data_IF_980567134002
#
_entry.id   IF_980567134002
#
_cell.length_a   1.000
_cell.length_b   1.000
_cell.length_c   1.000
_cell.angle_alpha   90.00
_cell.angle_beta   90.00
_cell.angle_gamma   90.00
#
_symmetry.space_group_name_H-M   'P 1'
#
loop_
_entity.id
_entity.type
_entity.pdbx_description
1 polymer ?
#
# COMPACT_ATOMS: atom_id res chain seq x y z
N UNK A 1 -10.65 -68.04 -5.97
CA UNK A 1 -10.81 -68.51 -7.31
C UNK A 1 -10.79 -67.30 -8.86
N UNK A 2 -10.13 -67.49 -9.68
CA UNK A 2 -9.65 -68.36 -9.89
C UNK A 2 -9.81 -68.00 -11.88
N UNK A 3 -8.35 -68.40 -12.85
CA UNK A 3 -8.19 -67.77 -14.24
C UNK A 3 -8.67 -66.81 -14.87
N UNK A 4 -7.31 -66.30 -15.21
CA UNK A 4 -6.27 -66.60 -16.77
C UNK A 4 -6.79 -66.56 -17.83
N UNK A 5 -6.01 -65.85 -18.67
CA UNK A 5 -5.43 -66.40 -20.05
C UNK A 5 -6.24 -65.22 -21.29
N UNK A 6 -5.12 -64.53 -21.55
CA UNK A 6 -4.11 -64.45 -22.76
C UNK A 6 -4.09 -65.20 -24.12
N UNK A 7 -3.86 -64.27 -25.24
CA UNK A 7 -3.04 -63.98 -26.50
C UNK A 7 -3.50 -63.11 -27.49
N UNK A 8 -2.73 -62.62 -27.91
CA UNK A 8 -1.52 -62.67 -28.66
C UNK A 8 -0.89 -62.17 -29.95
N UNK A 9 0.17 -61.70 -29.94
CA UNK A 9 0.90 -61.87 -31.58
C UNK A 9 0.44 -60.88 -32.12
N UNK A 10 1.38 -59.62 -33.51
CA UNK A 10 2.77 -59.99 -33.82
C UNK A 10 3.06 -58.93 -34.74
N UNK A 11 4.16 -58.25 -34.44
CA UNK A 11 5.02 -57.63 -35.67
C UNK A 11 5.99 -58.44 -36.06
N UNK A 12 6.31 -58.39 -37.59
CA UNK A 12 7.25 -57.21 -37.46
C UNK A 12 7.92 -56.76 -38.99
N UNK A 13 9.10 -55.58 -39.02
CA UNK A 13 10.12 -55.97 -39.44
C UNK A 13 10.82 -54.74 -40.24
N UNK A 14 12.41 -54.50 -40.04
CA UNK A 14 13.29 -54.37 -40.85
C UNK A 14 13.98 -53.00 -40.61
N UNK A 15 15.17 -52.46 -40.10
CA UNK A 15 15.91 -51.74 -40.06
C UNK A 15 16.83 -51.55 -41.28
N UNK A 16 18.18 -51.38 -41.30
CA UNK A 16 18.52 -50.74 -40.78
C UNK A 16 19.74 -49.33 -42.39
N UNK A 17 20.39 -48.30 -41.42
CA UNK A 17 22.16 -47.76 -41.56
C UNK A 17 22.36 -46.73 -42.02
N UNK A 18 23.07 -46.24 -41.44
CA UNK A 18 24.09 -44.94 -41.18
C UNK A 18 24.75 -43.89 -42.10
N UNK A 19 25.29 -42.87 -41.19
CA UNK A 19 26.21 -42.23 -41.48
C UNK A 19 26.54 -40.77 -40.93
N UNK A 20 27.30 -40.76 -40.05
CA UNK A 20 28.33 -40.03 -39.50
C UNK A 20 28.96 -39.25 -40.46
N UNK A 21 29.28 -37.84 -40.57
CA UNK A 21 30.39 -37.14 -40.80
C UNK A 21 30.30 -35.57 -39.76
N UNK A 22 31.69 -35.82 -39.23
CA UNK A 22 32.38 -34.73 -38.43
C UNK A 22 33.04 -34.15 -39.38
N UNK A 23 32.94 -32.34 -39.35
CA UNK A 23 33.66 -31.92 -39.99
C UNK A 23 34.55 -29.87 -38.70
N UNK A 24 35.62 -30.57 -38.20
CA UNK A 24 35.83 -29.53 -37.35
C UNK A 24 36.97 -28.38 -37.86
N UNK A 25 36.78 -27.10 -37.67
CA UNK A 25 37.40 -25.93 -37.28
C UNK A 25 38.55 -25.73 -38.54
N UNK A 26 38.24 -24.18 -39.13
CA UNK A 26 39.72 -23.87 -39.15
C UNK A 26 39.61 -21.88 -39.29
N UNK A 27 40.95 -22.12 -38.34
CA UNK A 27 41.16 -20.45 -37.76
C UNK A 27 41.68 -19.39 -39.32
N UNK A 28 41.41 -18.15 -39.42
CA UNK A 28 41.84 -17.39 -40.07
C UNK A 28 41.28 -15.85 -39.76
N UNK A 29 41.93 -15.18 -38.45
CA UNK A 29 41.98 -13.70 -38.59
C UNK A 29 42.41 -12.61 -39.67
N UNK A 30 42.47 -11.70 -39.87
CA UNK A 30 43.83 -10.95 -39.96
C UNK A 30 43.82 -9.67 -39.28
N UNK A 31 44.37 -9.30 -38.41
CA UNK A 31 44.91 -8.16 -37.95
C UNK A 31 45.70 -6.85 -38.74
N UNK A 32 45.16 -5.78 -38.09
CA UNK A 32 45.97 -4.62 -38.49
C UNK A 32 45.83 -3.79 -40.06
N UNK A 33 45.25 -2.38 -40.06
CA UNK A 33 46.13 -1.18 -40.07
C UNK A 33 45.61 -0.14 -39.33
N UNK A 34 46.29 1.00 -39.07
CA UNK A 34 45.68 1.84 -38.21
C UNK A 34 45.54 3.73 -38.99
N UNK A 35 44.10 4.36 -38.59
CA UNK A 35 44.05 5.35 -39.08
C UNK A 35 43.83 6.09 -40.05
N UNK A 36 43.69 7.59 -39.76
CA UNK A 36 42.33 8.18 -39.39
C UNK A 36 41.93 9.01 -40.29
N UNK A 37 40.35 9.56 -40.02
CA UNK A 37 39.61 10.56 -40.52
C UNK A 37 40.17 11.61 -41.38
N UNK A 38 39.04 11.71 -42.37
CA UNK A 38 38.38 13.10 -42.51
C UNK A 38 36.79 12.94 -43.39
N UNK A 39 35.85 13.12 -42.78
CA UNK A 39 34.88 14.16 -43.70
C UNK A 39 34.86 14.14 -44.82
N UNK A 40 33.60 13.96 -45.79
CA UNK A 40 33.14 14.56 -46.54
C UNK A 40 32.03 13.68 -47.46
N UNK A 41 30.49 14.26 -47.86
CA UNK A 41 29.45 13.93 -48.41
C UNK A 41 28.49 13.39 -47.55
N UNK A 42 27.99 14.16 -47.21
CA UNK A 42 26.35 14.40 -47.23
C UNK A 42 25.56 15.03 -48.38
N UNK A 43 25.48 14.01 -49.08
CA UNK A 43 24.21 14.85 -50.04
C UNK A 43 23.35 13.43 -50.47
N UNK A 44 22.34 13.66 -50.74
CA UNK A 44 21.06 12.70 -51.31
C UNK A 44 20.26 11.41 -51.38
N UNK A 45 19.76 11.28 -50.76
CA UNK A 45 18.33 10.05 -51.30
C UNK A 45 18.69 9.09 -50.82
N UNK A 46 17.82 8.34 -49.50
CA UNK A 46 17.18 7.44 -49.48
C UNK A 46 17.06 6.98 -47.99
N UNK A 47 15.76 6.63 -48.02
CA UNK A 47 14.70 6.02 -46.81
C UNK A 47 14.69 6.61 -45.28
N UNK A 48 14.77 6.89 -44.97
CA UNK A 48 14.16 7.23 -43.54
C UNK A 48 13.27 6.16 -43.03
N UNK A 49 13.68 5.15 -42.36
CA UNK A 49 12.96 4.38 -41.62
C UNK A 49 11.99 4.83 -41.01
N UNK A 50 10.97 3.50 -41.23
CA UNK A 50 10.13 3.60 -40.11
C UNK A 50 10.54 3.92 -38.73
N UNK A 51 9.40 4.99 -38.08
CA UNK A 51 9.35 5.34 -37.03
C UNK A 51 8.36 4.01 -36.23
N UNK A 52 9.09 2.97 -36.10
CA UNK A 52 9.02 2.04 -35.47
C UNK A 52 8.27 2.43 -33.84
N UNK A 53 7.24 2.37 -33.58
CA UNK A 53 7.02 2.80 -32.34
C UNK A 53 8.03 2.06 -31.25
N UNK A 54 8.59 3.56 -30.43
CA UNK A 54 9.50 2.55 -29.15
C UNK A 54 8.60 2.43 -28.01
N UNK A 55 8.52 1.32 -27.49
CA UNK A 55 7.11 0.97 -26.69
C UNK A 55 7.07 2.04 -25.12
N UNK A 56 5.64 2.75 -25.61
CA UNK A 56 5.17 3.75 -24.78
C UNK A 56 6.17 3.96 -23.66
N UNK A 57 6.81 4.84 -22.89
CA UNK A 57 7.71 4.73 -21.71
C UNK A 57 6.58 4.33 -20.62
N UNK A 58 6.49 3.53 -19.87
CA UNK A 58 6.02 3.28 -18.36
C UNK A 58 4.56 3.51 -18.27
N UNK A 59 3.49 3.12 -18.63
CA UNK A 59 2.12 3.43 -18.26
C UNK A 59 1.99 3.64 -17.04
N UNK A 60 2.24 5.05 -16.66
CA UNK A 60 2.36 4.78 -15.23
C UNK A 60 1.02 4.77 -14.63
N UNK A 61 0.36 3.94 -13.82
CA UNK A 61 -0.95 3.75 -13.22
C UNK A 61 -1.50 5.07 -12.38
N UNK A 62 -1.52 6.19 -12.84
CA UNK A 62 -1.45 7.40 -12.69
C UNK A 62 -2.56 7.73 -11.46
N UNK A 63 -4.36 6.62 -12.10
CA UNK A 63 -5.09 6.69 -11.23
C UNK A 63 -5.18 5.79 -10.02
N UNK A 64 -4.04 5.05 -9.59
CA UNK A 64 -3.77 4.63 -8.60
C UNK A 64 -3.14 5.68 -7.49
N UNK A 65 -2.33 6.34 -8.06
CA UNK A 65 -1.34 7.53 -7.34
C UNK A 65 -2.66 8.27 -6.86
N UNK A 66 -3.25 9.11 -7.74
CA UNK A 66 -5.21 10.06 -7.20
C UNK A 66 -5.63 9.07 -6.03
N UNK A 67 -5.28 7.89 -6.37
CA UNK A 67 -6.84 6.82 -5.23
C UNK A 67 -5.83 7.08 -4.00
N UNK A 68 -5.01 6.38 -4.12
CA UNK A 68 -3.58 6.82 -2.67
C UNK A 68 -4.10 8.16 -2.05
N UNK A 69 -4.15 9.23 -2.80
CA UNK A 69 -3.98 10.61 -2.46
C UNK A 69 -5.36 10.79 -1.65
N UNK A 70 -6.13 10.65 -2.56
CA UNK A 70 -7.36 10.79 -1.59
C UNK A 70 -7.68 10.26 -0.65
N UNK A 71 -7.75 8.74 -0.35
CA UNK A 71 -7.92 8.49 0.35
C UNK A 71 -7.06 8.77 1.68
N UNK A 72 -5.92 9.07 1.46
CA UNK A 72 -5.18 9.57 2.56
C UNK A 72 -5.55 11.22 2.69
N UNK A 73 -6.07 11.60 1.98
CA UNK A 73 -6.60 13.34 2.77
C UNK A 73 -8.40 13.03 3.32
N UNK A 74 -8.83 11.93 3.42
CA UNK A 74 -9.85 11.23 3.44
C UNK A 74 -9.52 10.97 4.99
N UNK A 75 -8.60 10.61 5.29
CA UNK A 75 -8.27 10.31 6.96
C UNK A 75 -8.18 11.46 7.71
N UNK A 76 -8.29 12.81 7.10
CA UNK A 76 -8.32 14.24 7.77
C UNK A 76 -10.13 13.88 8.33
N UNK A 77 -10.99 14.33 7.77
CA UNK A 77 -12.66 14.71 8.04
C UNK A 77 -12.51 12.86 8.87
N UNK A 78 -11.76 11.83 8.58
CA UNK A 78 -12.08 10.87 9.23
C UNK A 78 -11.83 11.07 11.16
N UNK A 79 -10.89 11.41 11.11
CA UNK A 79 -10.12 11.76 12.72
C UNK A 79 -11.17 13.30 13.43
N UNK A 80 -10.92 14.04 12.25
CA UNK A 80 -11.87 15.33 12.98
C UNK A 80 -13.37 14.65 13.23
N UNK A 81 -14.07 13.75 12.52
CA UNK A 81 -14.90 13.54 13.08
C UNK A 81 -15.33 12.47 14.31
N UNK A 82 -14.46 11.96 14.52
CA UNK A 82 -14.07 10.68 15.95
C UNK A 82 -14.04 11.97 16.94
N UNK A 83 -13.62 13.06 16.88
CA UNK A 83 -13.89 14.05 18.14
C UNK A 83 -15.36 14.54 18.65
N UNK A 84 -16.16 14.13 17.43
CA UNK A 84 -17.71 14.08 17.42
C UNK A 84 -18.29 13.11 17.86
N UNK A 85 -17.67 12.22 17.80
CA UNK A 85 -18.24 10.80 17.86
C UNK A 85 -19.16 10.37 19.04
N UNK A 86 -20.81 9.89 18.88
CA UNK A 86 -21.30 9.18 19.72
C UNK A 86 -21.17 7.99 20.12
N UNK A 87 -20.07 7.38 19.34
CA UNK A 87 -20.27 5.72 19.44
C UNK A 87 -19.07 5.50 19.49
N UNK A 88 -18.04 6.26 19.54
CA UNK A 88 -16.83 5.53 20.19
C UNK A 88 -15.82 6.58 20.30
N UNK A 89 -15.24 6.24 21.89
CA UNK A 89 -14.27 7.27 22.28
C UNK A 89 -13.00 7.17 21.37
N UNK A 90 -12.39 8.57 21.38
CA UNK A 90 -11.30 8.78 20.99
C UNK A 90 -10.10 9.63 21.82
N UNK A 91 -8.94 10.15 20.96
CA UNK A 91 -7.65 10.83 22.09
C UNK A 91 -8.63 11.90 23.02
N UNK A 92 -9.17 12.87 22.00
CA UNK A 92 -10.28 13.60 22.85
C UNK A 92 -11.56 13.99 22.19
N UNK A 93 -12.44 14.14 23.30
CA UNK A 93 -13.77 14.30 22.62
C UNK A 93 -14.16 15.64 22.49
N UNK A 94 -15.09 16.49 21.77
CA UNK A 94 -15.84 17.69 21.89
C UNK A 94 -17.24 17.54 22.71
N UNK A 95 -17.55 18.60 22.98
CA UNK A 95 -18.53 18.72 24.29
C UNK A 95 -19.87 18.24 23.33
N UNK A 96 -19.92 17.92 22.34
CA UNK A 96 -21.32 18.04 21.87
C UNK A 96 -21.04 17.18 20.81
N UNK A 97 -21.20 16.26 20.24
CA UNK A 97 -21.61 14.68 19.65
C UNK A 97 -22.16 15.01 18.19
N UNK A 98 -22.14 14.44 17.15
CA UNK A 98 -22.82 14.57 16.42
C UNK A 98 -23.26 13.26 15.16
N UNK A 99 -24.28 12.67 15.41
CA UNK A 99 -24.78 11.42 14.79
C UNK A 99 -24.17 11.08 13.43
N UNK A 100 -24.69 12.30 12.43
CA UNK A 100 -24.43 12.57 11.08
C UNK A 100 -22.79 12.57 11.40
N UNK A 101 -21.72 13.23 11.80
CA UNK A 101 -19.98 12.80 11.44
C UNK A 101 -19.84 10.96 11.88
N UNK A 102 -20.25 10.88 13.11
CA UNK A 102 -20.01 9.29 13.56
C UNK A 102 -20.53 8.52 12.21
N UNK A 103 -22.06 8.87 11.86
CA UNK A 103 -21.75 7.63 10.52
C UNK A 103 -21.18 7.89 9.39
N UNK A 104 -20.90 9.58 9.25
CA UNK A 104 -19.53 9.37 7.92
C UNK A 104 -18.20 8.97 8.30
N UNK A 105 -18.07 9.06 9.44
CA UNK A 105 -16.70 8.41 10.02
C UNK A 105 -16.81 6.56 9.59
N UNK A 106 -17.56 6.00 10.11
CA UNK A 106 -17.98 4.71 10.41
C UNK A 106 -18.12 4.07 8.54
N UNK A 107 -18.66 5.02 8.03
CA UNK A 107 -18.46 4.01 6.53
C UNK A 107 -17.28 4.69 5.66
N UNK A 108 -16.60 5.78 6.06
CA UNK A 108 -15.59 5.71 5.33
C UNK A 108 -14.60 5.14 5.83
N UNK A 109 -14.56 5.03 6.82
CA UNK A 109 -13.55 3.11 7.76
C UNK A 109 -13.70 2.10 7.35
N UNK A 110 -14.99 1.57 6.81
CA UNK A 110 -15.35 0.55 6.38
C UNK A 110 -14.76 -0.13 5.01
N UNK A 111 -14.15 0.77 4.09
CA UNK A 111 -13.26 0.93 3.23
C UNK A 111 -11.44 1.48 2.99
N UNK A 112 -11.64 2.85 3.51
CA UNK A 112 -10.53 3.47 3.23
C UNK A 112 -8.89 2.29 4.00
N UNK A 113 -9.58 1.76 5.00
CA UNK A 113 -8.14 1.51 5.57
C UNK A 113 -7.83 -0.14 4.34
N UNK A 114 -8.69 -1.33 4.26
CA UNK A 114 -8.82 -2.15 3.73
C UNK A 114 -8.14 -1.56 1.77
N UNK A 115 -8.93 -1.20 1.48
CA UNK A 115 -8.37 -0.27 0.06
C UNK A 115 -7.31 0.35 -0.15
N UNK A 116 -6.46 0.84 1.05
CA UNK A 116 -5.06 1.11 1.33
C UNK A 116 -4.73 0.34 1.07
N UNK A 117 -4.37 -1.21 1.92
CA UNK A 117 -3.45 -2.01 1.98
C UNK A 117 -3.40 -2.86 0.56
N UNK A 118 -5.04 -2.81 0.05
CA UNK A 118 -4.86 -3.65 -1.40
C UNK A 118 -4.01 -2.61 -2.28
N UNK A 119 -3.99 -1.72 -2.24
CA UNK A 119 -3.63 -0.88 -3.41
C UNK A 119 -1.58 -1.00 -2.67
N UNK A 120 -1.45 -0.84 -1.44
CA UNK A 120 0.10 -1.26 -1.18
C UNK A 120 0.88 -2.25 -1.43
N UNK A 121 -0.24 -3.31 -1.44
CA UNK A 121 0.31 -4.43 -2.07
C UNK A 121 0.56 -4.43 -3.10
N UNK A 122 -0.22 -3.81 -3.98
CA UNK A 122 0.00 -3.77 -5.54
C UNK A 122 0.83 -3.45 -5.51
N UNK A 123 1.76 -2.00 -5.28
CA UNK A 123 2.60 -1.64 -5.83
C UNK A 123 3.88 -2.44 -4.56
N UNK A 124 3.81 -2.88 -3.85
CA UNK A 124 4.83 -3.91 -2.83
C UNK A 124 5.56 -4.87 -3.85
N UNK A 125 4.15 -5.44 -4.88
CA UNK A 125 4.56 -6.60 -5.81
C UNK A 125 5.02 -6.16 -6.72
N UNK A 126 5.01 -4.92 -7.61
CA UNK A 126 5.32 -4.31 -8.52
C UNK A 126 6.69 -4.13 -8.28
N UNK A 127 7.14 -3.30 -7.20
CA UNK A 127 8.19 -2.47 -6.97
C UNK A 127 9.21 -3.97 -6.68
N UNK A 128 8.77 -5.45 -6.25
CA UNK A 128 9.93 -6.49 -5.90
C UNK A 128 10.05 -6.86 -7.47
N UNK A 129 9.21 -6.76 -8.43
CA UNK A 129 9.28 -7.30 -9.82
C UNK A 129 10.12 -6.52 -10.31
N UNK A 130 10.28 -5.41 -10.19
CA UNK A 130 11.70 -4.45 -11.04
C UNK A 130 13.04 -4.22 -10.04
N UNK A 131 13.16 -4.78 -8.59
CA UNK A 131 14.03 -4.49 -7.85
C UNK A 131 14.13 -5.42 -7.23
N UNK A 132 13.94 -7.20 -7.02
CA UNK A 132 13.89 -7.56 -5.61
C UNK A 132 15.02 -7.75 -4.61
N UNK A 133 16.37 -7.12 -4.90
CA UNK A 133 17.40 -7.51 -3.99
C UNK A 133 17.30 -6.31 -3.07
N UNK A 134 17.08 -5.43 -3.40
CA UNK A 134 16.98 -4.15 -2.59
C UNK A 134 15.12 -3.78 -2.10
N UNK A 135 14.71 -4.05 -2.85
CA UNK A 135 13.41 -3.76 -2.14
C UNK A 135 13.15 -3.89 -1.19
N UNK A 136 13.26 -4.95 -0.34
CA UNK A 136 12.62 -4.98 1.46
C UNK A 136 13.68 -4.13 1.73
N UNK A 137 14.84 -3.82 1.56
CA UNK A 137 15.61 -2.64 2.74
C UNK A 137 14.88 -1.49 2.56
N UNK A 138 14.88 -1.01 0.70
CA UNK A 138 14.09 0.10 1.26
C UNK A 138 12.68 0.46 1.60
N UNK A 139 11.91 -0.75 1.67
CA UNK A 139 10.79 -0.48 2.04
C UNK A 139 10.61 -0.40 4.18
N UNK A 140 11.92 -1.02 3.97
CA UNK A 140 12.36 -0.84 5.83
C UNK A 140 12.19 0.54 6.27
N UNK A 141 13.45 0.97 5.04
CA UNK A 141 13.65 2.33 5.64
C UNK A 141 12.73 3.26 5.05
N UNK A 142 11.56 3.21 4.12
CA UNK A 142 10.73 3.95 3.78
C UNK A 142 9.09 3.92 4.65
N UNK A 143 9.26 2.76 5.28
CA UNK A 143 8.04 2.82 6.35
C UNK A 143 8.71 2.48 7.87
N UNK A 144 9.62 2.20 8.07
CA UNK A 144 10.14 1.77 9.75
C UNK A 144 10.69 3.40 10.28
N UNK A 145 11.70 4.06 9.19
CA UNK A 145 12.09 5.65 9.68
C UNK A 145 11.39 6.47 10.14
N UNK A 146 10.32 6.27 9.24
CA UNK A 146 9.17 7.06 9.62
C UNK A 146 8.27 6.58 10.55
N UNK A 147 7.87 5.66 10.93
CA UNK A 147 7.31 4.66 12.34
C UNK A 147 7.85 5.17 13.23
N UNK A 148 8.94 4.80 13.45
CA UNK A 148 10.01 5.34 14.69
C UNK A 148 10.22 6.63 14.98
N UNK A 149 10.26 7.81 14.11
CA UNK A 149 10.32 8.98 14.30
C UNK A 149 8.72 9.75 14.65
N UNK A 150 7.74 9.14 14.53
CA UNK A 150 6.65 9.29 14.69
C UNK A 150 6.16 8.85 15.86
N UNK A 151 6.51 7.67 16.04
CA UNK A 151 6.14 7.04 17.72
C UNK A 151 7.09 7.90 18.19
N UNK A 152 7.88 8.38 18.12
CA UNK A 152 9.37 9.44 19.23
C UNK A 152 8.70 10.84 19.36
N UNK A 153 8.20 11.34 18.25
CA UNK A 153 8.24 12.60 17.86
C UNK A 153 6.43 13.35 18.03
N UNK A 154 5.67 12.82 17.14
CA UNK A 154 4.33 12.94 17.42
C UNK A 154 3.37 12.28 18.22
N UNK A 155 3.60 10.65 18.79
CA UNK A 155 2.98 10.74 19.28
C UNK A 155 2.76 10.82 21.31
N UNK A 156 3.94 11.32 21.66
CA UNK A 156 3.77 12.06 22.85
C UNK A 156 3.34 13.40 22.85
N UNK A 157 3.27 13.87 21.94
CA UNK A 157 2.02 15.10 21.51
C UNK A 157 1.06 14.91 21.64
N UNK A 158 0.13 13.40 20.76
CA UNK A 158 -1.75 13.39 21.06
C UNK A 158 -1.42 13.13 22.51
N UNK A 159 -0.79 12.29 23.06
CA UNK A 159 -0.70 12.03 24.74
C UNK A 159 -0.60 13.60 25.45
N UNK A 160 0.13 14.20 25.13
CA UNK A 160 0.09 15.88 25.56
C UNK A 160 -1.33 16.61 25.65
N UNK A 161 -1.70 16.50 24.16
CA UNK A 161 -3.26 16.49 24.13
C UNK A 161 -4.31 16.01 24.95
N UNK A 162 -4.14 14.93 24.83
CA UNK A 162 -4.95 13.75 25.59
C UNK A 162 -4.90 14.64 26.72
N UNK A 163 -3.62 15.04 27.84
CA UNK A 163 -3.40 15.29 29.28
C UNK A 163 -3.99 16.80 29.48
N UNK A 164 -4.46 17.45 28.16
CA UNK A 164 -5.01 19.09 28.37
C UNK A 164 -5.81 19.06 28.03
N UNK A 165 -6.81 17.63 27.75
CA UNK A 165 -8.10 17.43 27.68
C UNK A 165 -8.97 17.11 28.94
N UNK A 166 -8.26 16.07 29.25
CA UNK A 166 -8.70 15.37 30.38
C UNK A 166 -8.24 15.36 31.84
N UNK A 167 -7.07 16.23 32.02
CA UNK A 167 -6.51 17.03 33.33
C UNK A 167 -6.89 18.44 33.97
N UNK A 168 -6.86 18.47 35.16
CA UNK A 168 -6.95 20.00 35.75
C UNK A 168 -5.68 20.05 35.53
N UNK A 169 -5.37 21.65 35.35
CA UNK A 169 -3.74 22.49 34.89
C UNK A 169 -2.46 21.56 35.80
N UNK A 170 -3.28 21.42 36.59
CA UNK A 170 -1.75 21.28 38.04
C UNK A 170 -1.65 19.60 37.59
N UNK A 171 -2.30 18.91 36.90
CA UNK A 171 -1.85 17.41 37.30
C UNK A 171 -1.61 16.96 35.84
N UNK A 172 -2.08 17.80 34.41
CA UNK A 172 -1.45 17.67 32.90
C UNK A 172 0.28 16.95 32.88
N UNK A 173 0.40 17.44 33.78
CA UNK A 173 2.24 17.14 33.42
C UNK A 173 2.53 15.71 34.42
N UNK A 174 2.08 15.34 35.50
CA UNK A 174 1.76 14.12 36.16
C UNK A 174 1.32 12.93 34.95
N UNK A 175 -0.02 13.37 34.84
CA UNK A 175 -0.74 12.61 33.58
C UNK A 175 0.07 12.16 32.48
N UNK A 176 0.66 13.17 31.65
CA UNK A 176 1.65 13.11 30.71
C UNK A 176 2.70 12.52 30.94
N UNK A 177 3.53 12.87 32.06
CA UNK A 177 4.54 11.80 32.01
C UNK A 177 4.13 10.44 32.58
N UNK A 178 3.07 10.15 33.02
CA UNK A 178 3.06 8.86 33.68
C UNK A 178 2.22 8.04 31.98
N UNK A 179 2.02 8.31 30.99
CA UNK A 179 1.41 8.28 29.61
C UNK A 179 2.83 7.32 28.48
N UNK A 180 3.63 8.69 29.13
CA UNK A 180 5.18 8.29 28.79
C UNK A 180 5.64 7.11 29.24
N UNK A 181 5.73 7.23 30.30
CA UNK A 181 5.98 5.70 31.23
C UNK A 181 5.48 4.35 31.04
N UNK A 182 4.21 4.32 30.28
CA UNK A 182 3.88 3.41 30.26
C UNK A 182 3.70 2.59 28.83
N UNK A 183 4.31 2.00 28.66
CA UNK A 183 4.17 1.34 27.16
C UNK A 183 3.01 0.87 26.91
N UNK A 184 1.84 1.22 25.50
CA UNK A 184 0.92 0.31 25.56
C UNK A 184 0.22 1.15 23.52
N UNK A 185 -0.70 0.83 23.72
CA UNK A 185 -1.59 1.51 22.60
C UNK A 185 -1.46 3.03 22.27
N UNK A 186 -1.26 3.96 23.15
CA UNK A 186 -1.31 5.29 22.75
C UNK A 186 0.25 5.65 22.45
N UNK A 187 1.47 4.81 22.20
CA UNK A 187 2.68 4.61 21.15
C UNK A 187 2.78 3.79 19.92
N UNK A 188 1.26 3.39 20.02
CA UNK A 188 1.05 3.12 18.25
C UNK A 188 0.17 4.08 17.93
N UNK A 189 -1.19 4.35 18.70
CA UNK A 189 -2.39 5.34 18.32
C UNK A 189 -2.37 4.90 16.44
N UNK A 190 -2.61 5.78 16.11
CA UNK A 190 -2.42 5.87 14.20
C UNK A 190 -1.54 4.88 13.58
N UNK A 191 -0.05 4.83 13.74
CA UNK A 191 0.85 4.18 13.40
C UNK A 191 0.72 2.64 13.02
N UNK A 192 -0.33 2.23 13.61
CA UNK A 192 -0.05 1.00 13.11
C UNK A 192 -0.57 0.59 11.88
N UNK A 193 -1.25 1.33 11.27
CA UNK A 193 -1.15 0.83 9.44
C UNK A 193 0.44 1.03 8.92
N UNK A 194 1.43 1.67 9.65
CA UNK A 194 2.81 1.52 9.34
C UNK A 194 3.44 0.21 9.72
N UNK A 195 2.90 -0.34 10.84
CA UNK A 195 3.37 -1.56 11.14
C UNK A 195 2.63 -2.73 10.84
N UNK A 196 1.12 -2.24 10.18
CA UNK A 196 0.87 -4.21 9.33
C UNK A 196 1.77 -4.02 7.75
N UNK A 197 1.73 -2.49 7.43
CA UNK A 197 2.86 -2.39 6.00
C UNK A 197 3.56 -3.13 5.86
N UNK A 198 4.50 -2.74 7.40
CA UNK A 198 5.84 -3.65 7.59
C UNK A 198 5.84 -5.46 7.87
N UNK A 199 4.54 -5.30 8.41
CA UNK A 199 4.63 -6.81 8.68
C UNK A 199 3.96 -7.76 7.50
N UNK A 200 3.07 -6.92 6.60
CA UNK A 200 2.66 -7.75 5.01
C UNK A 200 3.78 -7.54 4.47
N UNK A 201 4.73 -6.56 4.33
CA UNK A 201 5.66 -6.67 3.22
C UNK A 201 7.11 -7.56 3.77
N UNK A 202 6.89 -7.76 5.23
CA UNK A 202 7.99 -8.93 5.29
C UNK A 202 7.49 -10.48 4.94
N UNK A 203 6.43 -10.22 5.19
CA UNK A 203 5.35 -11.49 4.84
C UNK A 203 5.58 -11.81 3.29
N UNK A 204 5.71 -10.60 2.08
CA UNK A 204 5.96 -10.79 0.88
C UNK A 204 7.14 -11.36 0.60
N UNK A 205 8.51 -10.70 1.65
CA UNK A 205 9.59 -10.96 0.74
C UNK A 205 10.05 -11.92 1.68
N UNK A 206 9.70 -12.71 2.74
CA UNK A 206 9.78 -14.46 3.04
C UNK A 206 9.24 -15.18 1.94
N UNK A 207 7.61 -15.48 1.44
CA UNK A 207 7.45 -15.96 0.02
C UNK A 207 8.30 -15.88 -0.63
N UNK A 208 8.93 -14.75 -1.18
CA UNK A 208 9.52 -14.55 -2.70
C UNK A 208 10.75 -15.18 -2.44
N UNK A 209 11.40 -14.73 -0.87
CA UNK A 209 13.26 -15.35 -0.29
C UNK A 209 12.65 -17.37 -0.48
N UNK A 210 11.48 -17.59 0.06
CA UNK A 210 11.86 -19.50 -0.05
C UNK A 210 11.07 -19.30 -1.66
N UNK A 211 11.29 -18.83 -2.22
CA UNK A 211 11.03 -19.44 -3.74
C UNK A 211 9.39 -19.68 -3.86
N UNK A 212 8.61 -19.65 -3.04
CA UNK A 212 6.86 -20.15 -3.33
C UNK A 212 6.64 -19.30 -4.54
N UNK A 213 7.43 -18.25 -4.84
CA UNK A 213 6.58 -17.50 -5.88
C UNK A 213 6.34 -18.54 -7.61
N UNK A 214 7.16 -18.89 -8.05
CA UNK A 214 6.99 -20.10 -9.13
C UNK A 214 5.39 -20.91 -8.45
N UNK A 215 5.79 -21.62 -7.77
CA UNK A 215 4.49 -22.11 -7.00
C UNK A 215 2.77 -21.26 -6.82
N UNK A 216 3.10 -20.13 -6.65
CA UNK A 216 2.08 -18.81 -6.13
C UNK A 216 1.67 -18.70 -7.84
N UNK A 217 2.43 -18.26 -8.37
CA UNK A 217 2.39 -17.99 -9.94
C UNK A 217 1.13 -19.49 -10.66
N UNK A 218 1.92 -20.00 -10.64
CA UNK A 218 0.88 -21.37 -11.28
C UNK A 218 -0.22 -21.74 -10.48
N UNK A 219 -0.47 -21.73 -9.18
CA UNK A 219 -1.53 -21.71 -8.19
C UNK A 219 -2.85 -20.81 -8.89
N UNK A 220 -1.83 -18.98 -9.26
CA UNK A 220 -3.00 -17.77 -9.46
C UNK A 220 -3.15 -18.49 -11.24
N UNK A 221 -2.53 -19.21 -11.86
CA UNK A 221 -2.72 -19.03 -12.94
C UNK A 221 -3.96 -20.56 -13.61
N UNK A 222 -3.71 -21.24 -12.36
CA UNK A 222 -5.00 -22.49 -11.85
C UNK A 222 -6.59 -21.86 -11.91
N UNK A 223 -6.61 -20.96 -10.93
CA UNK A 223 -7.50 -20.11 -9.92
C UNK A 223 -8.19 -19.10 -11.21
N UNK A 224 -6.98 -18.99 -12.23
CA UNK A 224 -7.65 -17.69 -13.51
C UNK A 224 -8.18 -18.36 -14.59
N UNK A 225 -7.62 -19.54 -14.47
CA UNK A 225 -8.51 -20.81 -15.85
C UNK A 225 -10.19 -21.00 -14.99
N UNK A 226 -10.00 -21.13 -14.01
CA UNK A 226 -11.26 -21.71 -13.11
C UNK A 226 -12.06 -19.95 -13.17
N UNK A 227 -11.57 -18.93 -12.87
CA UNK A 227 -12.02 -17.80 -12.79
C UNK A 227 -12.78 -17.81 -14.13
N UNK A 228 -11.84 -18.15 -15.25
CA UNK A 228 -12.74 -17.79 -16.81
C UNK A 228 -13.40 -18.92 -17.14
N UNK A 229 -13.63 -19.92 -16.53
CA UNK A 229 -14.59 -21.30 -17.08
C UNK A 229 -16.20 -21.08 -15.95
N UNK A 230 -15.48 -20.73 -14.64
CA UNK A 230 -16.77 -20.70 -13.70
C UNK A 230 -16.86 -19.25 -13.27
N UNK A 231 -18.40 -18.54 -13.56
CA UNK A 231 -18.19 -17.41 -12.70
C UNK A 231 -18.63 -17.69 -11.29
N UNK A 232 -19.17 -18.51 -10.53
CA UNK A 232 -18.80 -18.62 -8.96
C UNK A 232 -17.48 -18.70 -8.12
N UNK A 233 -16.53 -18.95 -8.96
CA UNK A 233 -15.54 -19.02 -8.63
C UNK A 233 -15.12 -17.79 -7.68
N UNK A 234 -15.18 -16.54 -8.53
CA UNK A 234 -14.87 -15.01 -8.31
C UNK A 234 -15.80 -14.64 -6.57
N UNK A 235 -17.05 -14.93 -6.92
CA UNK A 235 -17.67 -14.74 -5.53
C UNK A 235 -17.27 -15.91 -4.58
N UNK A 236 -16.87 -17.16 -4.75
CA UNK A 236 -15.99 -17.88 -3.77
C UNK A 236 -15.17 -17.56 -2.96
N UNK A 237 -14.10 -16.80 -4.35
CA UNK A 237 -12.78 -16.40 -3.51
C UNK A 237 -12.78 -15.21 -2.44
N UNK A 238 -14.07 -14.23 -2.66
CA UNK A 238 -14.44 -13.40 -2.08
C UNK A 238 -15.12 -13.65 -0.70
N UNK A 239 -15.90 -14.67 -0.69
CA UNK A 239 -16.97 -15.41 0.62
C UNK A 239 -15.33 -16.12 1.24
N UNK A 240 -14.18 -16.71 0.43
CA UNK A 240 -13.74 -17.25 1.42
C UNK A 240 -12.30 -16.22 2.03
N UNK A 241 -12.10 -15.28 1.29
CA UNK A 241 -11.56 -14.38 2.01
C UNK A 241 -11.83 -14.07 3.72
N UNK A 242 -13.39 -13.93 3.34
CA UNK A 242 -13.57 -13.38 4.86
C UNK A 242 -14.01 -14.73 5.90
N UNK A 243 -14.11 -15.53 5.35
CA UNK A 243 -14.15 -17.21 6.13
C UNK A 243 -12.93 -17.30 6.70
N UNK A 244 -11.87 -16.93 5.77
CA UNK A 244 -9.98 -17.23 6.54
C UNK A 244 -9.92 -16.21 7.62
N UNK A 245 -9.89 -14.97 7.51
CA UNK A 245 -10.02 -13.67 8.34
C UNK A 245 -10.82 -14.17 9.39
N UNK A 246 -12.01 -14.54 9.59
CA UNK A 246 -12.90 -14.67 11.02
C UNK A 246 -12.23 -16.33 11.59
N UNK A 247 -11.95 -16.97 10.38
CA UNK A 247 -11.50 -18.46 11.09
C UNK A 247 -9.77 -18.13 12.35
N UNK A 248 -9.06 -17.14 11.48
CA UNK A 248 -7.77 -16.78 11.70
C UNK A 248 -8.09 -16.26 13.07
N UNK A 249 -9.09 -14.88 12.86
CA UNK A 249 -8.93 -14.09 14.29
C UNK A 249 -9.95 -15.44 15.20
N UNK A 250 -10.97 -15.80 15.39
CA UNK A 250 -11.27 -16.81 16.00
C UNK A 250 -9.59 -17.96 16.93
N UNK A 251 -9.26 -18.26 15.91
CA UNK A 251 -7.94 -18.94 16.22
C UNK A 251 -7.28 -18.17 17.10
N UNK A 252 -7.06 -17.15 16.76
CA UNK A 252 -6.11 -16.28 18.40
C UNK A 252 -6.54 -15.83 18.82
N UNK A 253 -8.36 -15.86 18.83
CA UNK A 253 -8.54 -15.32 20.39
C UNK A 253 -8.98 -16.58 21.20
N UNK A 254 -8.71 -17.58 20.43
CA UNK A 254 -9.00 -19.26 21.64
C UNK A 254 -6.95 -19.30 22.10
N UNK A 255 -6.35 -18.88 21.11
CA UNK A 255 -4.83 -18.85 22.14
C UNK A 255 -4.44 -17.70 22.60
N UNK A 256 -5.58 -16.62 22.93
CA UNK A 256 -5.81 -15.36 24.17
C UNK A 256 -4.49 -14.85 23.20
N UNK A 257 -3.79 -14.45 21.76
CA UNK A 257 -3.40 -14.14 21.44
C UNK A 257 -3.70 -12.71 19.91
N UNK A 258 -4.86 -12.58 20.32
CA UNK A 258 -5.95 -11.29 19.94
C UNK A 258 -4.88 -9.73 19.70
N UNK A 259 -3.92 -9.90 20.91
CA UNK A 259 -2.95 -8.48 21.30
C UNK A 259 -2.04 -9.12 21.92
N UNK A 260 -0.72 -8.11 21.21
CA UNK A 260 0.17 -8.40 21.50
C UNK A 260 1.30 -7.55 22.41
N UNK A 261 2.47 -6.98 22.93
CA UNK A 261 3.35 -5.80 22.99
C UNK A 261 1.94 -4.57 23.93
N UNK A 262 1.21 -5.38 25.11
CA UNK A 262 0.40 -3.85 25.84
C UNK A 262 -0.48 -3.67 24.82
N UNK A 263 -0.85 -4.26 23.93
CA UNK A 263 -2.18 -3.53 23.25
C UNK A 263 -1.39 -2.66 21.61
N UNK A 264 -0.26 -2.38 21.66
CA UNK A 264 0.77 -2.23 20.66
C UNK A 264 0.36 -3.16 19.02
N UNK A 265 0.18 -4.09 19.26
CA UNK A 265 -0.04 -4.80 18.33
C UNK A 265 -1.18 -5.93 18.44
N UNK A 266 -2.35 -5.75 17.31
CA UNK A 266 -3.59 -6.43 17.68
C UNK A 266 -3.17 -7.38 16.38
N UNK A 267 -2.67 -8.85 16.50
CA UNK A 267 -3.02 -9.43 15.47
C UNK A 267 -4.28 -10.14 14.81
N UNK A 268 -5.58 -9.90 15.56
CA UNK A 268 -6.55 -10.11 14.81
C UNK A 268 -6.78 -9.51 14.20
N UNK A 269 -6.85 -7.92 14.62
CA UNK A 269 -7.08 -6.66 12.93
C UNK A 269 -6.12 -6.90 12.03
N UNK A 270 -4.46 -7.38 12.39
CA UNK A 270 -3.52 -7.48 11.15
C UNK A 270 -3.85 -8.94 10.22
N UNK A 271 -3.84 -9.74 10.95
CA UNK A 271 -4.57 -11.19 10.34
C UNK A 271 -6.07 -10.83 9.05
N UNK A 272 -6.82 -10.44 9.60
CA UNK A 272 -8.02 -10.17 9.03
C UNK A 272 -8.07 -9.12 7.80
N UNK A 273 -6.83 -8.30 7.60
CA UNK A 273 -6.57 -7.30 6.48
C UNK A 273 -5.54 -8.18 5.98
N UNK A 274 -4.95 -9.14 5.78
CA UNK A 274 -3.79 -9.93 5.28
C UNK A 274 -4.10 -10.38 3.75
N UNK A 275 -5.67 -10.68 3.76
CA UNK A 275 -6.28 -11.38 2.42
C UNK A 275 -6.21 -10.23 1.56
N UNK A 276 -6.52 -9.15 1.62
CA UNK A 276 -6.66 -8.08 0.70
C UNK A 276 -5.14 -7.41 0.36
N UNK A 277 -4.17 -6.87 1.23
CA UNK A 277 -2.97 -6.89 0.82
C UNK A 277 -2.49 -8.01 0.25
N UNK A 278 -3.15 -9.24 0.02
CA UNK A 278 -2.71 -10.15 -0.74
C UNK A 278 -3.41 -9.98 -2.24
N UNK A 279 -4.49 -9.68 -2.57
CA UNK A 279 -5.24 -9.29 -3.05
C UNK A 279 -4.79 -8.48 -4.32
N UNK A 280 -4.41 -7.36 -3.54
CA UNK A 280 -3.61 -6.19 -4.16
C UNK A 280 -2.08 -6.79 -4.83
N UNK A 281 -1.33 -7.52 -4.05
CA UNK A 281 0.35 -8.35 -4.69
C UNK A 281 -0.60 -9.27 -5.96
N UNK A 282 -1.72 -10.24 -5.94
CA UNK A 282 -2.22 -10.61 -7.31
C UNK A 282 -2.58 -9.70 -8.08
N UNK A 283 -3.20 -8.79 -7.75
CA UNK A 283 -3.26 -8.01 -9.13
C UNK A 283 -2.14 -7.55 -9.48
N UNK A 284 -1.21 -6.91 -9.01
CA UNK A 284 -0.10 -6.77 -9.86
C UNK A 284 1.24 -7.85 -10.04
N UNK A 285 0.26 -9.25 -10.33
CA UNK A 285 1.15 -10.36 -10.67
C UNK A 285 0.92 -10.52 -12.08
N UNK A 286 -0.59 -10.53 -12.42
CA UNK A 286 -1.28 -10.52 -14.08
C UNK A 286 -1.72 -9.29 -14.59
N UNK A 287 -1.80 -8.30 -15.39
CA UNK A 287 -2.21 -7.54 -16.20
C UNK A 287 -3.38 -7.54 -16.27
N UNK A 288 -3.85 -8.74 -16.80
CA UNK A 288 -5.38 -9.06 -17.35
C UNK A 288 -6.01 -9.23 -15.66
N UNK A 289 -5.48 -9.25 -14.28
CA UNK A 289 -6.55 -9.40 -13.55
C UNK A 289 -6.46 -8.11 -13.12
N UNK A 290 -5.43 -6.81 -13.40
CA UNK A 290 -6.02 -5.70 -12.79
C UNK A 290 -6.87 -4.82 -14.20
N UNK A 291 -7.00 -5.60 -15.37
CA UNK A 291 -7.52 -4.80 -16.22
C UNK A 291 -9.53 -4.95 -15.83
N UNK A 292 -9.46 -6.71 -15.86
CA UNK A 292 -10.79 -7.00 -15.66
C UNK A 292 -11.50 -6.78 -14.13
N UNK A 293 -10.26 -6.37 -13.38
CA UNK A 293 -10.89 -6.04 -11.77
C UNK A 293 -11.27 -4.40 -11.90
N UNK A 294 -10.77 -3.90 -13.15
CA UNK A 294 -11.07 -1.99 -12.79
C UNK A 294 -12.11 -2.09 -14.24
N UNK A 295 -12.66 -2.90 -14.52
CA UNK A 295 -13.65 -2.54 -15.72
C UNK A 295 -15.34 -2.46 -14.77
N UNK A 296 -16.37 -1.47 -15.12
CA UNK A 296 -17.06 -0.87 -14.35
C UNK A 296 -18.41 -2.36 -13.96
N UNK A 297 -18.20 -2.79 -13.04
CA UNK A 297 -19.56 -3.75 -12.65
C UNK A 297 -20.61 -3.43 -12.02
N UNK A 298 -21.95 -2.41 -12.15
CA UNK A 298 -22.42 -1.43 -11.88
C UNK A 298 -23.04 -2.94 -10.55
N UNK A 299 -23.44 -4.15 -10.42
CA UNK A 299 -24.13 -5.61 -9.53
C UNK A 299 -22.75 -5.18 -8.82
N UNK A 300 -21.49 -5.45 -8.47
CA UNK A 300 -20.52 -5.29 -7.41
C UNK A 300 -20.29 -4.07 -6.73
N UNK A 301 -20.70 -2.91 -7.27
CA UNK A 301 -21.13 -1.71 -6.96
C UNK A 301 -21.98 -1.52 -5.79
N UNK A 302 -23.15 -2.09 -6.40
CA UNK A 302 -24.30 -2.07 -5.48
C UNK A 302 -24.07 -3.08 -4.48
N UNK A 303 -23.28 -4.39 -4.71
CA UNK A 303 -23.26 -5.56 -3.35
C UNK A 303 -21.91 -4.85 -2.49
N UNK A 304 -20.78 -3.73 -3.35
CA UNK A 304 -20.06 -3.09 -2.32
C UNK A 304 -20.30 -2.42 -1.42
N UNK A 305 -21.76 -1.19 -2.06
CA UNK A 305 -22.08 -0.33 -1.35
C UNK A 305 -23.23 -0.74 0.07
N UNK A 306 -23.58 -1.90 -0.32
CA UNK A 306 -24.70 -2.26 0.83
C UNK A 306 -23.78 -3.44 1.88
N UNK A 307 -23.01 -3.89 1.41
CA UNK A 307 -22.37 -4.40 2.05
C UNK A 307 -21.58 -3.78 3.00
N UNK A 308 -21.14 -2.80 2.72
CA UNK A 308 -20.22 -1.24 3.32
C UNK A 308 -20.81 -0.98 4.43
N UNK A 309 -22.87 -0.31 3.86
CA UNK A 309 -23.97 0.08 4.69
C UNK A 309 -23.52 -0.54 5.95
N UNK A 310 -24.13 -2.12 5.66
CA UNK A 310 -24.28 -3.25 6.53
C UNK A 310 -22.67 -3.32 7.70
N UNK A 311 -21.48 -2.95 7.06
CA UNK A 311 -20.44 -2.85 8.37
C UNK A 311 -20.84 -2.01 8.46
N UNK A 312 -21.04 -0.59 8.59
CA UNK A 312 -20.81 0.50 8.83
C UNK A 312 -21.62 0.16 10.70
N UNK A 313 -22.92 -0.40 9.86
CA UNK A 313 -23.92 -0.26 11.22
C UNK A 313 -23.82 -1.40 12.46
N UNK A 314 -22.56 -1.95 12.12
CA UNK A 314 -22.01 -2.89 12.60
C UNK A 314 -20.76 -3.38 13.78
N UNK A 315 -19.82 -2.37 12.87
CA UNK A 315 -18.47 -2.16 12.76
C UNK A 315 -18.40 -2.00 14.63
N UNK A 316 -19.13 -0.78 15.07
CA UNK A 316 -19.07 -0.03 16.42
C UNK A 316 -19.31 -1.11 17.45
N UNK A 317 -19.78 -1.88 17.42
CA UNK A 317 -20.48 -2.91 18.72
C UNK A 317 -19.49 -4.21 18.99
N UNK A 318 -19.28 -4.41 20.39
CA UNK A 318 -18.67 -4.69 21.03
C UNK A 318 -18.96 -6.56 21.07
N UNK A 319 -20.53 -6.78 20.81
CA UNK A 319 -20.57 -8.26 21.33
C UNK A 319 -20.26 -9.12 20.26
N UNK A 320 -19.63 -10.64 20.62
CA UNK A 320 -19.32 -11.44 19.76
C UNK A 320 -19.60 -11.70 18.53
N UNK A 321 -20.47 -11.49 18.20
CA UNK A 321 -21.44 -12.05 17.26
C UNK A 321 -21.11 -10.83 16.23
N UNK A 322 -21.25 -9.49 16.21
CA UNK A 322 -20.62 -8.35 15.57
C UNK A 322 -19.44 -8.00 15.21
N UNK A 323 -18.74 -9.04 16.22
CA UNK A 323 -16.64 -8.46 16.16
C UNK A 323 -16.47 -9.63 14.98
N UNK A 324 -17.96 -10.74 14.82
CA UNK A 324 -17.71 -11.80 13.68
C UNK A 324 -17.86 -11.55 12.44
N UNK A 325 -19.29 -10.80 12.65
CA UNK A 325 -19.69 -10.33 11.44
C UNK A 325 -18.87 -9.84 10.80
N UNK A 326 -18.04 -8.65 11.58
CA UNK A 326 -17.06 -7.26 11.07
C UNK A 326 -15.82 -7.92 10.19
N UNK A 327 -15.23 -8.98 11.04
CA UNK A 327 -14.15 -9.39 10.72
C UNK A 327 -14.27 -10.28 9.46
N UNK A 328 -15.36 -11.22 9.37
CA UNK A 328 -15.81 -11.36 7.99
C UNK A 328 -16.00 -11.01 6.82
N UNK A 329 -16.65 -9.25 7.57
CA UNK A 329 -17.00 -8.86 6.37
C UNK A 329 -15.87 -7.61 5.76
N UNK A 330 -14.93 -7.49 6.67
CA UNK A 330 -13.65 -6.60 6.71
C UNK A 330 -12.82 -6.93 4.88
N UNK A 331 -12.36 -8.05 4.89
CA UNK A 331 -11.92 -8.56 3.67
C UNK A 331 -12.92 -8.34 2.59
N UNK A 332 -13.91 -8.65 2.52
CA UNK A 332 -15.31 -8.59 1.68
C UNK A 332 -15.17 -7.48 0.90
N UNK A 333 -16.05 -6.79 2.18
CA UNK A 333 -16.24 -4.74 1.74
C UNK A 333 -14.80 -4.33 1.36
N UNK A 334 -13.75 -4.79 1.95
CA UNK A 334 -12.63 -4.40 1.37
C UNK A 334 -12.10 -4.24 -0.16
N UNK A 335 -12.06 -5.28 -0.94
CA UNK A 335 -11.76 -6.29 -1.95
C UNK A 335 -13.08 -5.38 -3.12
N UNK A 336 -14.31 -5.51 -2.70
CA UNK A 336 -15.47 -4.91 -3.69
C UNK A 336 -15.67 -3.11 -3.45
N UNK A 337 -14.91 -2.49 -2.44
CA UNK A 337 -15.02 -1.17 -2.63
C UNK A 337 -13.92 -0.80 -3.29
N UNK A 338 -12.64 -1.29 -2.77
CA UNK A 338 -11.30 -1.29 -3.97
C UNK A 338 -11.62 -1.00 -5.47
N UNK A 339 -12.45 -2.25 -5.98
CA UNK A 339 -13.18 -2.31 -7.47
C UNK A 339 -13.89 -1.15 -7.38
N UNK A 340 -14.74 -0.27 -6.84
CA UNK A 340 -15.64 0.24 -6.99
C UNK A 340 -14.40 1.63 -7.11
N UNK A 341 -13.52 1.94 -6.55
CA UNK A 341 -12.71 3.00 -6.23
C UNK A 341 -11.94 2.78 -7.58
N UNK A 342 -11.12 1.64 -7.98
CA UNK A 342 -10.16 1.59 -8.84
C UNK A 342 -10.98 1.45 -9.92
N UNK A 343 -12.33 1.09 -10.64
CA UNK A 343 -12.61 1.02 -11.80
C UNK A 343 -13.29 2.25 -12.10
N UNK A 344 -13.62 3.37 -10.70
CA UNK A 344 -14.71 4.44 -10.68
C UNK A 344 -13.00 5.76 -10.99
N UNK A 345 -11.98 5.55 -10.77
CA UNK A 345 -11.06 6.44 -10.47
C UNK A 345 -9.92 5.74 -12.15
N UNK A 346 -9.92 4.84 -12.68
CA UNK A 346 -9.31 4.25 -14.19
C UNK A 346 -10.50 5.34 -15.30
N UNK A 347 -11.65 5.07 -15.14
CA UNK A 347 -13.04 6.04 -15.63
C UNK A 347 -12.71 7.10 -15.90
N UNK A 348 -12.69 8.01 -14.31
CA UNK A 348 -12.57 9.40 -14.22
C UNK A 348 -11.06 10.41 -14.26
N UNK A 349 -10.13 9.74 -14.35
CA UNK A 349 -8.87 10.33 -14.49
C UNK A 349 -7.44 9.55 -14.86
N UNK A 350 -7.25 9.73 -16.22
CA UNK A 350 -6.42 9.31 -17.27
C UNK A 350 -5.07 9.72 -16.89
N UNK A 351 -4.84 11.61 -16.80
CA UNK A 351 -4.10 12.46 -17.13
C UNK A 351 -3.30 12.48 -15.57
N UNK A 352 -1.83 13.10 -15.94
CA UNK A 352 -1.28 13.84 -14.79
C UNK A 352 -1.94 15.22 -14.51
N UNK A 353 -1.97 15.43 -13.19
CA UNK A 353 -2.17 16.56 -12.70
C UNK A 353 -1.66 16.77 -11.47
N UNK A 354 -1.08 18.38 -11.21
CA UNK A 354 0.43 19.08 -10.49
C UNK A 354 -0.14 19.15 -9.20
N UNK A 355 -1.43 19.47 -8.72
CA UNK A 355 -2.37 18.98 -7.42
C UNK A 355 -2.10 18.42 -7.04
N UNK A 356 -2.21 16.78 -7.65
CA UNK A 356 -2.36 15.61 -7.51
C UNK A 356 -0.55 14.99 -7.03
N UNK A 357 -0.04 15.19 -7.55
CA UNK A 357 1.19 15.19 -7.45
C UNK A 357 1.60 15.59 -6.41
N UNK A 358 1.14 16.90 -6.10
CA UNK A 358 1.63 17.78 -4.72
C UNK A 358 0.93 16.77 -3.58
N UNK A 359 -0.20 16.44 -3.72
CA UNK A 359 -1.19 15.45 -3.02
C UNK A 359 -0.60 14.11 -2.40
N UNK A 360 0.23 13.13 -3.75
CA UNK A 360 1.21 12.55 -3.38
C UNK A 360 2.44 12.42 -2.63
N UNK A 361 2.80 13.16 -3.14
CA UNK A 361 4.62 13.86 -2.10
C UNK A 361 4.32 14.09 -0.65
N UNK A 362 3.04 15.05 -0.36
CA UNK A 362 3.02 15.33 0.65
C UNK A 362 1.97 13.94 1.29
N UNK A 363 1.26 13.25 0.59
CA UNK A 363 0.46 12.50 1.35
C UNK A 363 0.81 11.78 2.85
N UNK A 364 2.30 11.55 2.99
CA UNK A 364 2.88 10.30 3.59
C UNK A 364 3.18 11.33 5.28
N UNK A 365 3.99 12.98 4.80
CA UNK A 365 3.92 13.68 6.19
C UNK A 365 2.68 14.07 6.55
N UNK A 366 1.42 14.39 6.09
CA UNK A 366 0.08 14.47 6.32
C UNK A 366 -0.28 13.70 7.13
N UNK A 367 -0.15 12.53 6.67
CA UNK A 367 -0.70 11.46 7.55
C UNK A 367 0.16 11.45 8.60
N UNK A 368 1.16 11.55 9.02
CA UNK A 368 1.73 11.62 10.02
C UNK A 368 1.41 12.44 11.15
N UNK A 369 1.11 13.46 10.98
CA UNK A 369 1.11 14.96 11.70
C UNK A 369 -0.04 15.27 11.76
N UNK A 370 -1.21 15.27 10.88
CA UNK A 370 -2.53 15.65 10.86
C UNK A 370 -3.46 15.42 12.06
N UNK A 371 -3.77 14.20 13.08
CA UNK A 371 -4.18 14.46 13.94
C UNK A 371 -3.51 15.17 15.06
N UNK A 372 -2.45 15.31 15.70
CA UNK A 372 -1.84 16.67 16.50
C UNK A 372 -2.70 17.39 15.97
N UNK A 373 -2.62 18.06 14.84
CA UNK A 373 -3.27 19.50 14.49
C UNK A 373 -5.29 19.25 14.91
N UNK A 374 -5.72 18.29 14.52
CA UNK A 374 -6.97 17.78 14.89
C UNK A 374 -6.98 17.78 16.67
N UNK A 375 -6.31 16.83 17.51
CA UNK A 375 -6.76 16.96 19.07
C UNK A 375 -6.39 18.39 19.32
N UNK A 376 -5.10 19.21 19.31
CA UNK A 376 -4.61 20.53 20.08
C UNK A 376 -5.52 21.32 19.40
N UNK A 377 -6.49 21.16 18.06
CA UNK A 377 -7.61 21.93 17.49
C UNK A 377 -8.51 21.60 18.46
N UNK A 378 -9.36 20.32 19.07
CA UNK A 378 -10.11 20.72 19.55
C UNK A 378 -10.38 20.78 21.15
N UNK A 379 -8.65 20.77 21.77
CA UNK A 379 -8.43 21.58 22.82
C UNK A 379 -8.92 22.57 22.81
N UNK A 380 -8.12 23.35 21.73
CA UNK A 380 -8.68 24.78 21.61
C UNK A 380 -9.88 25.40 21.76
N UNK A 381 -10.74 24.39 20.84
CA UNK A 381 -12.28 24.88 20.76
C UNK A 381 -12.99 24.77 21.65
N UNK A 382 -12.70 23.86 23.04
CA UNK A 382 -13.63 24.07 24.13
C UNK A 382 -13.79 25.31 24.53
N UNK A 383 -15.01 24.92 25.44
CA UNK A 383 -15.85 26.51 25.60
C UNK A 383 -15.88 27.31 24.90
N UNK A 384 -16.19 27.43 23.72
CA UNK A 384 -16.06 28.29 22.40
C UNK A 384 -17.31 28.27 22.01
N UNK A 385 -18.52 27.60 22.22
CA UNK A 385 -19.72 27.44 22.10
C UNK A 385 -20.10 27.51 20.64
N UNK A 386 -19.27 27.39 19.49
CA UNK A 386 -19.26 27.11 18.15
C UNK A 386 -19.75 26.05 17.73
N UNK A 387 -21.11 25.97 16.67
CA UNK A 387 -21.76 24.81 16.16
C UNK A 387 -20.81 23.74 15.81
N UNK A 388 -21.59 22.03 16.33
CA UNK A 388 -20.58 21.30 15.91
C UNK A 388 -19.83 21.59 14.35
N UNK A 389 -20.96 21.77 13.24
CA UNK A 389 -20.59 21.43 12.12
C UNK A 389 -19.61 22.72 11.28
N UNK A 390 -19.32 23.86 12.13
CA UNK A 390 -18.21 24.53 11.82
C UNK A 390 -16.88 24.37 12.35
N UNK A 391 -17.14 23.52 13.91
CA UNK A 391 -16.10 23.68 14.21
C UNK A 391 -15.26 22.32 13.69
N UNK A 392 -15.92 20.99 12.49
CA UNK A 392 -15.51 20.24 12.49
C UNK A 392 -15.03 20.64 10.90
N UNK A 393 -15.61 21.46 10.31
CA UNK A 393 -15.01 22.03 8.72
C UNK A 393 -13.67 23.23 8.97
N UNK A 394 -13.60 24.18 10.41
CA UNK A 394 -12.11 24.48 10.80
C UNK A 394 -10.71 23.69 11.07
N UNK A 395 -11.94 22.45 11.61
CA UNK A 395 -10.68 21.17 12.34
C UNK A 395 -10.03 21.08 10.93
N UNK A 396 -10.99 20.44 10.07
CA UNK A 396 -10.65 19.77 8.50
C UNK A 396 -9.43 20.48 7.70
N UNK A 397 -9.88 21.92 7.52
CA UNK A 397 -9.28 23.16 7.20
C UNK A 397 -8.04 23.18 7.54
N UNK A 398 -7.66 23.95 8.81
CA UNK A 398 -7.31 23.71 9.81
C UNK A 398 -5.72 22.93 9.62
N UNK A 399 -6.06 21.46 9.61
CA UNK A 399 -5.43 20.63 10.02
C UNK A 399 -4.74 20.35 8.70
N UNK A 400 -5.50 20.32 7.75
CA UNK A 400 -4.95 19.99 6.21
C UNK A 400 -4.06 20.97 5.98
N UNK A 401 -4.41 22.47 6.00
CA UNK A 401 -3.65 23.19 5.64
C UNK A 401 -2.75 23.80 6.71
N UNK A 402 -2.42 23.50 7.71
CA UNK A 402 -1.00 23.08 8.59
C UNK A 402 -0.25 21.73 8.03
N UNK A 403 -0.84 20.68 8.08
CA UNK A 403 0.08 19.81 7.62
C UNK A 403 0.32 19.72 6.13
N UNK A 404 -0.31 20.54 5.14
CA UNK A 404 0.45 21.05 4.01
C UNK A 404 1.89 21.49 4.27
N UNK A 405 1.17 22.94 5.00
CA UNK A 405 2.14 23.71 5.09
C UNK A 405 3.83 23.43 5.84
N UNK A 406 3.33 22.34 6.73
CA UNK A 406 4.32 21.35 7.57
C UNK A 406 5.44 20.85 6.78
N UNK A 407 4.60 19.98 6.03
CA UNK A 407 5.59 19.59 4.80
C UNK A 407 5.96 19.99 3.47
N UNK A 408 5.73 21.58 3.11
CA UNK A 408 6.51 22.45 2.20
C UNK A 408 6.99 23.06 2.90
N UNK A 409 7.25 23.23 3.99
CA UNK A 409 7.88 24.34 4.28
C UNK A 409 9.17 24.24 5.17
N UNK A 410 9.00 22.82 6.26
CA UNK A 410 9.63 22.25 6.45
C UNK A 410 10.50 21.30 6.58
N UNK A 411 9.14 20.23 5.85
CA UNK A 411 10.08 18.48 5.40
C UNK A 411 10.85 18.87 4.03
N UNK A 412 9.95 18.93 3.61
CA UNK A 412 10.21 19.24 1.96
C UNK A 412 12.14 20.13 1.80
N UNK A 413 11.88 20.99 2.81
CA UNK A 413 13.30 21.58 2.56
C UNK A 413 14.47 21.22 3.18
N UNK A 414 14.47 20.45 4.24
CA UNK A 414 15.31 19.82 4.91
C UNK A 414 15.74 18.24 4.71
N UNK A 415 17.39 17.76 4.46
CA UNK A 415 16.77 16.22 3.89
C UNK A 415 17.24 15.64 4.74
N UNK A 416 16.92 15.93 6.48
CA UNK A 416 17.28 15.22 7.67
C UNK A 416 15.39 14.82 8.06
N UNK A 417 14.53 16.20 8.28
CA UNK A 417 13.15 15.90 7.75
C UNK A 417 12.49 15.04 6.45
N UNK A 418 12.91 14.76 5.50
CA UNK A 418 12.48 14.01 4.38
C UNK A 418 12.90 12.73 4.89
N UNK A 419 13.98 12.17 5.36
CA UNK A 419 14.55 11.21 6.06
C UNK A 419 13.39 10.68 6.62
N UNK A 420 13.45 11.37 7.92
CA UNK A 420 12.12 11.37 9.23
C UNK A 420 10.93 11.27 8.98
N UNK A 421 10.43 12.05 8.10
CA UNK A 421 8.70 12.08 7.75
C UNK A 421 8.77 11.62 6.34
N UNK A 422 9.20 11.16 5.61
CA UNK A 422 9.48 10.48 4.00
C UNK A 422 9.78 9.03 3.82
N UNK A 423 10.80 8.89 4.57
CA UNK A 423 11.60 7.98 4.61
C UNK A 423 12.45 7.67 3.17
N UNK A 424 12.81 9.33 2.88
CA UNK A 424 13.87 9.58 1.35
C UNK A 424 15.07 9.62 2.24
N UNK A 425 16.33 8.79 1.68
CA UNK A 425 17.47 8.96 2.17
C UNK A 425 17.75 10.63 1.41
N UNK A 426 18.85 11.02 1.79
CA UNK A 426 19.54 12.02 1.17
C UNK A 426 20.10 11.87 0.17
N UNK A 427 20.18 12.35 -1.04
CA UNK A 427 21.03 11.96 -2.17
C UNK A 427 22.23 12.57 -1.85
N UNK A 428 23.06 10.96 -1.54
CA UNK A 428 24.93 11.06 -1.70
C UNK A 428 24.99 12.37 -2.66
N UNK A 429 25.37 13.29 -2.91
CA UNK A 429 25.93 14.55 -3.27
C UNK A 429 27.43 13.42 -4.52
N UNK A 430 26.79 13.21 -5.43
CA UNK A 430 27.73 12.55 -6.51
C UNK A 430 29.20 13.37 -5.92
N UNK A 431 30.27 12.08 -6.08
CA UNK A 431 31.64 12.80 -6.26
C UNK A 431 32.09 13.40 -7.20
N UNK A 432 32.28 14.75 -6.98
CA UNK A 432 32.30 15.94 -7.90
C UNK A 432 33.45 14.91 -9.32
N UNK A 433 32.89 14.25 -9.69
CA UNK A 433 33.65 13.62 -11.24
C UNK A 433 34.23 14.69 -12.21
N UNK A 434 35.70 15.13 -11.77
CA UNK A 434 36.54 15.73 -12.74
C UNK A 434 37.10 16.78 -12.47
N UNK A 435 38.10 17.09 -10.99
CA UNK A 435 38.85 17.43 -11.35
C UNK A 435 40.08 16.69 -12.11
N UNK A 436 40.00 16.06 -13.26
CA UNK A 436 41.11 15.95 -13.78
C UNK A 436 42.10 16.87 -14.83
N UNK A 437 43.22 16.80 -13.67
CA UNK A 437 44.28 17.74 -14.26
C UNK A 437 44.57 17.59 -15.71
N UNK A 438 44.23 18.81 -16.61
CA UNK A 438 44.45 18.79 -17.87
C UNK A 438 46.04 18.21 -18.41
N UNK A 439 46.82 17.59 -18.81
CA UNK A 439 48.30 17.85 -19.27
C UNK A 439 48.17 19.08 -19.80
N UNK A 440 49.36 20.19 -19.59
CA UNK A 440 49.86 21.56 -20.16
C UNK A 440 50.41 21.19 -21.12
N UNK A 441 49.96 20.47 -22.59
CA UNK A 441 50.89 20.67 -23.28
C UNK A 441 51.04 22.35 -23.68
N UNK A 442 52.66 22.44 -23.14
CA UNK A 442 53.71 23.59 -22.98
C UNK A 442 54.54 23.51 -24.30
N UNK A 443 54.81 24.04 -25.36
CA UNK A 443 55.54 24.14 -26.13
C UNK A 443 57.19 24.16 -25.51
N UNK A 444 58.42 23.95 -25.76
CA UNK A 444 59.33 23.81 -26.13
C UNK A 444 60.06 23.01 -27.03
#
# INVERSE_FOLDING_TARGET
MGGKSLHGFRQPSRRPADAAVRFRADLSSPRCSTAPCTTALADRVGMTADRSCEPSKNERHHYLDYLRAILMFLGIPYHAALAFSSHQAWIVEAERDSALLSWAAQFSHTFRMPVFLLIAGFFAMMLCQRRPGSWWRSRLVRLGVPLAAATILINPLLMLGRALWQAEPSQVLDLWLSMLATPGEPWVSHLWFLIDLLIYSSILAVLLRLRWMPALARRADKVAGLMASRWWVAPGLLLFSGVAALGTVVALSVLGLNSTLHGMLVLARTSAHLPVFLCGAALALRRDWLDRFTRIHWWMWAAGLVLAAALAAVQWRDEDIYRAVTFFLMPVVGILFAHILMSGMRACFQGANRLVQIAVDSSFTVYLVHQVFIVFGVVLMMGSGIPVLLQFVLLVAASTILSLGFHQQLVRRRPVLRLLFNGVLPERAAPLAGAAAAPRAGRI
#
